data_IF_187436064961
#
_entry.id   IF_187436064961
#
_cell.length_a   1.000
_cell.length_b   1.000
_cell.length_c   1.000
_cell.angle_alpha   90.00
_cell.angle_beta   90.00
_cell.angle_gamma   90.00
#
_symmetry.space_group_name_H-M   'P 1'
#
loop_
_entity.id
_entity.type
_entity.pdbx_description
1 polymer ?
#
# COMPACT_ATOMS: atom_id res chain seq x y z
N UNK A 1 7.09 -27.84 -3.65
CA UNK A 1 6.42 -26.07 -4.10
C UNK A 1 7.29 -25.18 -3.21
N UNK A 2 8.37 -24.04 -3.59
CA UNK A 2 8.49 -23.23 -2.97
C UNK A 2 7.63 -22.50 -3.14
N UNK A 3 6.67 -21.83 -2.52
CA UNK A 3 5.80 -20.42 -2.43
C UNK A 3 6.54 -19.49 -2.26
N UNK A 4 6.80 -18.32 -2.96
CA UNK A 4 7.11 -16.82 -3.45
C UNK A 4 6.26 -16.04 -3.02
N UNK A 5 6.34 -15.99 -1.62
CA UNK A 5 5.95 -14.99 -1.06
C UNK A 5 6.31 -13.38 -1.68
N UNK A 6 5.33 -13.02 -2.00
CA UNK A 6 5.79 -11.15 -2.38
C UNK A 6 5.17 -10.19 -1.63
N UNK A 7 5.58 -8.96 -1.11
CA UNK A 7 4.90 -8.01 -0.01
C UNK A 7 4.04 -7.05 -1.37
N UNK A 8 3.01 -6.46 -0.84
CA UNK A 8 1.89 -5.87 -1.47
C UNK A 8 1.80 -4.23 -0.09
N UNK A 9 1.54 -3.87 -0.81
CA UNK A 9 0.85 -2.25 0.13
C UNK A 9 -0.93 -2.79 0.19
N UNK A 10 -1.03 -2.85 1.32
CA UNK A 10 -1.95 -2.54 2.25
C UNK A 10 -2.90 -1.41 2.42
N UNK A 11 -3.89 -0.81 1.77
CA UNK A 11 -5.03 0.53 1.76
C UNK A 11 -5.60 -0.20 2.61
N UNK A 12 -6.35 1.15 3.32
CA UNK A 12 -7.59 1.60 3.77
C UNK A 12 -8.90 1.45 3.07
N UNK A 13 -9.85 1.86 2.87
CA UNK A 13 -10.93 2.17 2.65
C UNK A 13 -11.04 3.03 1.43
N UNK A 14 -10.37 4.02 2.43
CA UNK A 14 -9.77 5.38 1.29
C UNK A 14 -8.67 5.46 0.33
N UNK A 15 -8.30 4.50 0.37
CA UNK A 15 -6.90 3.69 -0.44
C UNK A 15 -5.67 4.65 -0.54
N UNK A 16 -5.13 4.75 1.02
CA UNK A 16 -4.39 5.26 2.33
C UNK A 16 -3.65 3.91 2.25
N UNK A 17 -2.42 4.73 1.97
CA UNK A 17 -1.16 3.09 2.50
C UNK A 17 -1.38 2.82 4.38
N UNK A 18 -1.60 1.61 4.63
CA UNK A 18 -1.60 1.21 5.77
C UNK A 18 -0.14 0.23 6.68
N UNK A 19 -0.05 -0.17 5.85
CA UNK A 19 1.44 -1.36 5.93
C UNK A 19 1.77 -2.18 4.70
N UNK A 20 2.31 -2.82 5.02
CA UNK A 20 3.23 -3.97 3.87
C UNK A 20 2.73 -5.52 4.44
N UNK A 21 2.06 -5.62 3.54
CA UNK A 21 1.72 -7.54 3.98
C UNK A 21 2.55 -8.15 2.86
N UNK A 22 2.95 -9.77 2.93
CA UNK A 22 3.00 -10.84 2.74
C UNK A 22 2.44 -11.78 2.08
N UNK A 23 2.41 -11.98 0.93
CA UNK A 23 1.29 -13.09 0.15
C UNK A 23 1.81 -13.75 -0.94
N UNK A 24 1.02 -14.28 -1.30
CA UNK A 24 1.13 -15.80 -2.45
C UNK A 24 1.31 -15.11 -3.61
N UNK A 25 2.19 -15.33 -4.80
CA UNK A 25 2.32 -14.73 -6.03
C UNK A 25 1.07 -14.59 -6.77
N UNK A 26 0.14 -15.11 -6.51
CA UNK A 26 -1.10 -15.42 -7.52
C UNK A 26 -2.41 -15.08 -7.06
N UNK A 27 -2.11 -14.61 -5.41
CA UNK A 27 -3.20 -13.71 -4.83
C UNK A 27 -2.92 -12.07 -4.71
N UNK A 28 -3.58 -11.04 -4.96
CA UNK A 28 -3.59 -10.23 -4.71
C UNK A 28 -4.68 -9.65 -3.64
N UNK A 29 -4.79 -9.46 -2.01
CA UNK A 29 -6.12 -9.53 -1.57
C UNK A 29 -6.90 -8.34 -2.10
N UNK A 30 -7.98 -8.18 -1.43
CA UNK A 30 -8.75 -6.57 -1.87
C UNK A 30 -8.23 -5.74 -0.99
N UNK A 31 -8.28 -4.31 -1.92
CA UNK A 31 -7.41 -3.68 -0.64
C UNK A 31 -5.88 -3.12 -0.68
N UNK A 32 -5.40 -4.23 -1.55
CA UNK A 32 -4.06 -4.82 -1.46
C UNK A 32 -3.35 -4.08 -2.84
N UNK A 33 -2.41 -3.33 -3.17
CA UNK A 33 -2.20 -3.24 -4.37
C UNK A 33 -0.10 -3.74 -4.74
N UNK A 34 0.23 -4.18 -5.61
CA UNK A 34 1.40 -4.75 -6.47
C UNK A 34 2.25 -3.22 -6.77
N UNK A 35 2.66 -2.65 -5.53
CA UNK A 35 3.23 -1.14 -5.83
C UNK A 35 4.54 -1.50 -4.94
N UNK A 36 5.63 -0.45 -4.59
CA UNK A 36 6.86 -0.69 -4.19
C UNK A 36 6.12 0.54 -2.78
N UNK A 37 7.16 0.50 -1.50
CA UNK A 37 5.80 0.86 -0.40
C UNK A 37 6.31 2.23 -0.49
N UNK A 38 5.71 3.06 -0.30
CA UNK A 38 5.57 4.45 -0.03
C UNK A 38 6.96 4.85 0.73
N UNK A 39 7.36 6.18 0.55
CA UNK A 39 8.34 6.86 1.52
C UNK A 39 7.65 7.41 2.24
N UNK A 40 8.11 7.68 4.08
CA UNK A 40 7.52 8.66 4.44
C UNK A 40 8.18 9.77 4.21
N UNK A 41 6.84 10.45 4.74
CA UNK A 41 6.97 11.75 5.02
C UNK A 41 6.15 13.03 6.13
N UNK A 42 7.12 13.42 6.33
CA UNK A 42 6.23 14.16 8.13
C UNK A 42 5.32 15.18 7.74
N UNK A 43 4.43 14.61 8.26
CA UNK A 43 3.00 15.23 8.19
C UNK A 43 1.79 14.95 6.94
N UNK A 44 2.52 13.83 6.47
CA UNK A 44 1.79 13.48 5.27
C UNK A 44 1.23 11.99 5.07
N UNK A 45 0.26 11.31 4.46
CA UNK A 45 -0.28 10.22 4.28
C UNK A 45 -0.04 9.38 2.47
N UNK A 46 0.31 8.89 2.26
CA UNK A 46 0.44 8.32 1.00
C UNK A 46 -1.24 7.36 0.24
N UNK A 47 -1.92 7.90 -0.60
CA UNK A 47 -2.87 7.41 -1.32
C UNK A 47 -2.86 6.86 -2.45
N UNK A 48 -2.91 5.61 -2.51
CA UNK A 48 -2.77 5.64 -4.03
C UNK A 48 -3.85 5.55 -5.25
N UNK A 49 -3.89 6.32 -6.14
CA UNK A 49 -4.23 7.00 -7.23
C UNK A 49 -3.95 6.68 -8.90
N UNK A 50 -4.79 6.33 -9.47
CA UNK A 50 -3.96 6.06 -10.87
C UNK A 50 -2.53 5.31 -10.99
N UNK A 51 -2.47 4.54 -10.18
CA UNK A 51 -0.75 3.61 -10.40
C UNK A 51 0.07 4.47 -9.70
N UNK A 52 -0.17 5.48 -9.06
CA UNK A 52 1.07 5.61 -8.10
C UNK A 52 0.65 6.69 -6.72
N UNK A 53 1.87 6.66 -6.04
CA UNK A 53 1.74 7.20 -4.36
C UNK A 53 1.19 9.08 -4.43
N UNK A 54 -0.20 9.34 -4.48
CA UNK A 54 0.03 11.00 -3.98
C UNK A 54 0.40 11.04 -2.66
N UNK A 55 0.50 11.80 -2.50
CA UNK A 55 1.13 12.58 -0.76
C UNK A 55 0.29 13.58 -0.62
N UNK A 56 -0.68 13.24 0.60
CA UNK A 56 -1.31 14.09 0.75
C UNK A 56 -1.18 14.50 2.34
N UNK A 57 -1.80 16.25 2.52
CA UNK A 57 -1.17 16.51 4.39
C UNK A 57 -2.49 15.78 5.31
N UNK A 58 -2.01 14.89 6.16
CA UNK A 58 -2.82 14.11 7.20
C UNK A 58 -3.63 15.18 7.91
N UNK A 59 -4.53 15.06 8.02
CA UNK A 59 -5.62 15.82 8.88
C UNK A 59 -6.54 15.38 9.77
N UNK A 60 -5.70 14.00 10.22
CA UNK A 60 -6.20 13.31 11.25
C UNK A 60 -5.25 14.08 12.40
N UNK A 61 -4.77 14.74 12.90
CA UNK A 61 -4.19 15.38 13.60
C UNK A 61 -4.62 16.18 14.82
#
# INVERSE_FOLDING_TARGET
MKNQSHNLCALDVDGFFIGVISCEENLIPAGCVKAEEPESRYGKVAKWQDGEWVYQTDARI
#
